data_IF_234362831145
#
_entry.id   IF_234362831145
#
_cell.length_a   1.000
_cell.length_b   1.000
_cell.length_c   1.000
_cell.angle_alpha   90.00
_cell.angle_beta   90.00
_cell.angle_gamma   90.00
#
_symmetry.space_group_name_H-M   'P 1'
#
loop_
_entity.id
_entity.type
_entity.pdbx_description
1 polymer ?
#
# COMPACT_ATOMS: atom_id res chain seq x y z
N UNK A 1 -28.22 -49.60 -5.98
CA UNK A 1 -27.00 -48.41 -5.86
C UNK A 1 -26.01 -48.57 -6.70
N UNK A 2 -26.03 -47.72 -7.71
CA UNK A 2 -25.22 -47.91 -8.78
C UNK A 2 -23.59 -47.96 -8.50
N UNK A 3 -23.07 -48.87 -9.05
CA UNK A 3 -21.23 -49.09 -8.01
C UNK A 3 -20.41 -47.99 -9.08
N UNK A 4 -21.37 -47.12 -10.29
CA UNK A 4 -20.16 -45.98 -10.95
C UNK A 4 -20.52 -45.41 -10.06
N UNK A 5 -21.30 -44.71 -9.22
CA UNK A 5 -21.51 -43.90 -8.28
C UNK A 5 -21.05 -43.86 -7.13
N UNK A 6 -20.29 -45.29 -6.61
CA UNK A 6 -19.79 -45.27 -5.58
C UNK A 6 -18.17 -45.05 -5.78
N UNK A 7 -17.57 -45.79 -6.89
CA UNK A 7 -16.58 -45.34 -7.65
C UNK A 7 -16.23 -43.69 -7.49
N UNK A 8 -16.91 -42.87 -8.25
CA UNK A 8 -16.98 -41.99 -8.23
C UNK A 8 -16.75 -41.16 -7.41
N UNK A 9 -17.19 -41.74 -6.15
CA UNK A 9 -17.66 -40.90 -4.92
C UNK A 9 -16.27 -41.20 -4.16
N UNK A 10 -15.64 -42.34 -4.45
CA UNK A 10 -14.32 -42.89 -4.38
C UNK A 10 -12.95 -42.23 -4.78
N UNK A 11 -12.79 -42.35 -6.00
CA UNK A 11 -11.85 -42.11 -7.03
C UNK A 11 -11.77 -40.70 -7.20
N UNK A 12 -12.92 -39.08 -6.71
CA UNK A 12 -12.72 -38.55 -7.27
C UNK A 12 -13.07 -37.64 -8.84
N UNK A 13 -13.40 -39.23 -9.41
CA UNK A 13 -13.34 -38.37 -10.82
C UNK A 13 -14.71 -39.29 -11.15
N UNK A 14 -15.61 -38.44 -12.05
CA UNK A 14 -16.84 -38.82 -12.63
C UNK A 14 -16.61 -39.33 -13.82
N UNK A 15 -17.40 -40.85 -13.89
CA UNK A 15 -18.18 -41.22 -15.15
C UNK A 15 -17.97 -40.43 -16.10
N UNK A 16 -17.46 -40.29 -17.67
CA UNK A 16 -17.34 -39.83 -19.06
C UNK A 16 -19.03 -39.67 -19.23
N UNK A 17 -19.90 -38.38 -19.31
CA UNK A 17 -20.65 -37.54 -19.71
C UNK A 17 -21.38 -37.04 -17.94
N UNK A 18 -20.76 -36.91 -17.40
CA UNK A 18 -20.93 -36.53 -15.83
C UNK A 18 -20.05 -34.91 -16.11
N UNK A 19 -20.97 -34.24 -15.98
CA UNK A 19 -20.38 -32.79 -15.76
C UNK A 19 -19.99 -32.72 -14.65
N UNK A 20 -19.01 -32.15 -13.28
CA UNK A 20 -19.17 -31.07 -12.56
C UNK A 20 -19.82 -30.04 -12.47
N UNK A 21 -20.80 -30.02 -11.58
CA UNK A 21 -21.56 -28.71 -11.23
C UNK A 21 -20.69 -27.55 -11.45
N UNK A 22 -20.80 -26.79 -12.79
CA UNK A 22 -19.85 -25.27 -12.60
C UNK A 22 -19.86 -24.87 -11.42
N UNK A 23 -19.24 -24.76 -10.65
CA UNK A 23 -18.48 -24.17 -8.68
C UNK A 23 -19.19 -22.86 -9.21
N UNK A 24 -20.73 -23.33 -8.56
CA UNK A 24 -20.93 -21.97 -8.23
C UNK A 24 -20.13 -20.48 -7.87
N UNK A 25 -20.40 -19.42 -9.11
CA UNK A 25 -19.45 -18.38 -8.54
C UNK A 25 -19.70 -17.81 -6.88
N UNK A 26 -18.63 -17.98 -6.10
CA UNK A 26 -19.28 -17.88 -4.22
C UNK A 26 -19.62 -16.34 -4.52
N UNK A 27 -20.48 -16.26 -3.81
CA UNK A 27 -21.28 -15.01 -3.52
C UNK A 27 -20.30 -13.82 -3.37
N UNK A 28 -19.53 -13.42 -4.17
CA UNK A 28 -18.86 -12.15 -3.92
C UNK A 28 -19.52 -11.31 -2.94
N UNK A 29 -19.15 -10.72 -1.36
CA UNK A 29 -19.62 -9.68 -0.56
C UNK A 29 -19.75 -8.45 -1.25
N UNK A 30 -21.08 -8.02 -0.84
CA UNK A 30 -21.69 -6.95 -1.47
C UNK A 30 -20.51 -5.37 -0.46
N UNK A 31 -20.27 -4.73 -1.28
CA UNK A 31 -19.61 -2.99 -0.86
C UNK A 31 -20.25 -3.27 0.78
N UNK A 32 -19.88 -2.56 1.98
CA UNK A 32 -20.19 -2.45 3.28
C UNK A 32 -21.16 -0.82 2.94
N UNK A 33 -20.74 -0.21 2.31
CA UNK A 33 -21.77 1.15 2.16
C UNK A 33 -23.73 0.68 1.99
N UNK A 34 -23.93 1.63 3.19
CA UNK A 34 -25.85 1.32 2.57
C UNK A 34 -26.04 1.74 1.14
N UNK A 35 -26.79 0.90 0.61
CA UNK A 35 -27.49 1.30 -0.69
C UNK A 35 -26.48 1.07 -1.54
N UNK A 36 -25.02 0.32 -1.33
CA UNK A 36 -24.25 -0.11 -2.35
C UNK A 36 -23.93 -2.12 -2.27
N UNK A 37 -24.83 -2.46 -3.92
CA UNK A 37 -25.05 -3.55 -4.06
C UNK A 37 -23.62 -4.16 -4.70
N UNK A 38 -22.52 -3.51 -5.01
CA UNK A 38 -21.59 -4.27 -6.09
C UNK A 38 -20.64 -4.96 -5.08
N UNK A 39 -20.33 -5.77 -5.93
CA UNK A 39 -19.23 -6.83 -5.31
C UNK A 39 -18.20 -6.02 -4.98
N UNK A 40 -17.30 -6.73 -4.20
CA UNK A 40 -16.05 -6.62 -3.24
C UNK A 40 -14.75 -6.46 -4.23
N UNK A 41 -13.43 -6.13 -4.08
CA UNK A 41 -12.36 -6.44 -5.12
C UNK A 41 -11.51 -7.30 -3.73
N UNK A 42 -11.14 -8.39 -4.14
CA UNK A 42 -10.04 -9.29 -3.02
C UNK A 42 -8.93 -8.68 -3.50
N UNK A 43 -8.05 -8.03 -2.16
CA UNK A 43 -7.14 -7.61 -1.87
C UNK A 43 -6.27 -8.53 -2.30
N UNK A 44 -4.44 -8.38 -2.22
CA UNK A 44 -3.19 -8.91 -2.76
C UNK A 44 -3.00 -10.26 -1.81
N UNK A 45 -3.47 -10.06 -0.18
CA UNK A 45 -3.15 -10.83 0.58
C UNK A 45 -4.63 -11.81 0.71
N UNK A 46 -5.39 -11.54 0.01
CA UNK A 46 -6.34 -12.57 -0.60
C UNK A 46 -7.51 -12.02 0.53
N UNK A 47 -7.33 -11.11 1.17
CA UNK A 47 -8.80 -10.23 1.51
C UNK A 47 -9.85 -9.72 1.21
N UNK A 48 -11.13 -9.83 1.47
CA UNK A 48 -11.86 -8.90 0.63
C UNK A 48 -12.18 -7.51 1.39
N UNK A 49 -12.12 -7.03 0.70
CA UNK A 49 -11.91 -5.36 0.43
C UNK A 49 -13.30 -4.49 1.05
N UNK A 50 -12.99 -4.41 2.16
CA UNK A 50 -14.19 -3.92 2.75
C UNK A 50 -15.48 -2.94 1.97
N UNK A 51 -15.47 -2.55 0.74
CA UNK A 51 -16.14 -1.35 0.24
C UNK A 51 -15.39 -1.47 -1.58
N UNK A 52 -16.23 -0.94 -2.32
CA UNK A 52 -16.19 -0.92 -3.55
C UNK A 52 -15.09 0.26 -4.14
N UNK A 53 -14.62 -0.01 -5.13
CA UNK A 53 -13.55 1.05 -5.24
C UNK A 53 -14.23 2.50 -5.91
N UNK A 54 -16.10 2.08 -6.59
CA UNK A 54 -16.48 3.76 -6.71
C UNK A 54 -17.00 4.26 -5.33
N UNK A 55 -17.26 3.56 -4.35
CA UNK A 55 -17.38 4.13 -3.34
C UNK A 55 -16.55 4.94 -2.09
N UNK A 56 -15.36 4.29 -2.55
CA UNK A 56 -14.01 4.83 -1.73
C UNK A 56 -13.48 6.32 -2.97
N UNK A 57 -13.74 6.31 -4.32
CA UNK A 57 -13.88 7.54 -5.24
C UNK A 57 -14.30 8.28 -4.66
N UNK A 58 -15.99 8.09 -4.58
CA UNK A 58 -16.95 8.89 -3.86
C UNK A 58 -16.70 10.09 -2.86
N UNK A 59 -16.15 8.92 -1.91
CA UNK A 59 -15.91 9.48 -0.02
C UNK A 59 -14.78 10.36 -0.83
N UNK A 60 -13.48 10.17 -1.44
CA UNK A 60 -12.12 10.59 -1.68
C UNK A 60 -12.60 12.08 -2.00
N UNK A 61 -13.85 12.19 -3.26
CA UNK A 61 -13.54 13.59 -3.81
C UNK A 61 -14.81 14.63 -2.92
N UNK A 62 -15.52 13.80 -1.80
CA UNK A 62 -16.18 14.62 -0.95
C UNK A 62 -15.06 15.01 -0.09
N UNK A 63 -14.36 14.13 0.40
CA UNK A 63 -13.42 14.74 1.41
C UNK A 63 -12.42 16.16 0.62
N UNK A 64 -12.18 15.63 -0.89
CA UNK A 64 -11.11 17.02 -1.27
C UNK A 64 -12.10 18.06 -1.09
N UNK A 65 -13.39 18.01 -1.52
CA UNK A 65 -14.13 19.08 -2.08
C UNK A 65 -13.88 19.78 -0.07
N UNK A 66 -14.70 18.95 1.30
CA UNK A 66 -14.36 19.98 2.35
C UNK A 66 -13.47 20.09 2.81
N UNK A 67 -12.04 19.51 2.26
CA UNK A 67 -10.82 20.33 1.99
C UNK A 67 -10.54 21.50 1.36
N UNK A 68 -10.74 21.51 0.28
CA UNK A 68 -10.87 22.82 -0.64
C UNK A 68 -11.65 23.63 0.07
N UNK A 69 -12.89 23.75 0.38
CA UNK A 69 -13.43 24.37 1.66
C UNK A 69 -12.89 25.21 2.75
N UNK A 70 -12.34 24.35 3.58
CA UNK A 70 -11.76 24.74 5.02
C UNK A 70 -10.59 25.32 4.64
N UNK A 71 -9.46 25.15 3.34
CA UNK A 71 -8.74 25.88 3.21
C UNK A 71 -8.75 27.65 2.26
N UNK A 72 -9.95 27.60 1.32
CA UNK A 72 -10.13 28.52 1.04
C UNK A 72 -10.70 30.10 2.53
N UNK A 73 -11.45 29.18 3.83
CA UNK A 73 -11.69 29.80 4.61
C UNK A 73 -10.53 30.17 5.98
N UNK A 74 -9.43 29.74 5.49
CA UNK A 74 -8.05 30.20 5.76
C UNK A 74 -7.45 28.98 6.68
N UNK A 75 -7.69 27.93 6.34
CA UNK A 75 -7.54 26.55 7.03
C UNK A 75 -5.96 25.96 6.13
N UNK A 76 -5.07 25.05 6.71
CA UNK A 76 -4.14 24.77 6.26
C UNK A 76 -3.92 23.98 4.75
N UNK A 77 -3.43 24.57 4.37
CA UNK A 77 -3.05 23.57 2.76
C UNK A 77 -3.15 22.06 2.90
N UNK A 78 -2.17 21.58 4.34
CA UNK A 78 -1.49 20.27 4.16
C UNK A 78 -2.47 19.48 5.13
N UNK A 79 -3.17 20.20 5.80
CA UNK A 79 -4.37 19.28 6.94
C UNK A 79 -5.90 19.65 6.65
N UNK A 80 -5.84 20.52 6.10
CA UNK A 80 -7.16 21.43 5.95
C UNK A 80 -8.17 22.02 7.10
N UNK A 81 -7.87 21.10 8.79
CA UNK A 81 -8.98 21.35 9.83
C UNK A 81 -7.88 22.50 10.81
N UNK A 82 -7.07 22.75 10.40
CA UNK A 82 -6.03 23.52 11.56
C UNK A 82 -5.82 25.26 10.88
N UNK A 83 -6.52 26.57 11.81
CA UNK A 83 -5.61 27.48 11.06
C UNK A 83 -4.38 27.45 10.57
N UNK A 84 -4.33 28.35 9.68
CA UNK A 84 -2.86 29.17 9.31
C UNK A 84 -2.78 30.47 9.90
N UNK A 85 -1.49 30.94 10.27
CA UNK A 85 -1.16 32.02 10.48
C UNK A 85 -1.08 33.18 9.53
N UNK A 86 -1.06 34.43 9.04
CA UNK A 86 -1.66 35.32 8.40
C UNK A 86 -0.32 35.56 7.63
N UNK A 87 -0.18 35.24 6.37
CA UNK A 87 1.24 35.21 5.31
C UNK A 87 1.29 34.02 5.09
N UNK A 88 1.05 32.67 5.73
CA UNK A 88 1.41 30.99 5.88
C UNK A 88 1.02 30.67 4.83
N UNK A 89 1.14 29.43 4.12
CA UNK A 89 -0.01 28.18 4.19
C UNK A 89 -0.10 27.22 4.35
N UNK A 90 0.60 27.11 5.60
CA UNK A 90 0.82 25.50 6.79
C UNK A 90 0.42 26.14 7.80
N UNK A 91 -0.31 25.19 8.75
CA UNK A 91 -0.09 25.77 10.17
C UNK A 91 1.25 24.94 10.98
N UNK A 92 1.62 25.31 12.11
CA UNK A 92 2.72 25.25 13.02
C UNK A 92 3.35 23.95 12.61
N UNK A 93 2.38 22.75 13.33
CA UNK A 93 2.27 21.67 13.19
C UNK A 93 3.24 20.68 11.87
N UNK A 94 2.03 21.63 10.80
CA UNK A 94 2.33 20.60 9.39
C UNK A 94 3.72 21.58 8.73
N UNK A 95 4.09 22.60 9.25
CA UNK A 95 5.21 23.34 8.81
C UNK A 95 6.15 22.22 9.37
N UNK A 96 6.48 22.12 10.97
CA UNK A 96 7.37 21.02 11.58
C UNK A 96 7.71 19.58 10.96
N UNK A 97 6.36 18.99 10.59
CA UNK A 97 6.73 17.97 10.06
C UNK A 97 7.41 17.79 8.27
N UNK A 98 6.62 19.19 7.95
CA UNK A 98 7.77 19.55 6.39
C UNK A 98 9.03 19.24 6.88
N UNK A 99 9.57 20.08 7.72
CA UNK A 99 10.77 20.49 8.25
C UNK A 99 11.92 19.15 8.32
N UNK A 100 11.14 18.59 9.35
CA UNK A 100 11.42 16.54 9.49
C UNK A 100 11.70 16.26 8.34
N UNK A 101 10.94 16.41 7.44
CA UNK A 101 11.18 15.49 5.73
C UNK A 101 12.32 16.24 5.04
N UNK A 102 12.05 17.34 5.06
CA UNK A 102 12.91 18.09 4.29
C UNK A 102 14.23 17.47 4.98
N UNK A 103 14.86 17.45 5.88
CA UNK A 103 16.09 17.48 6.75
C UNK A 103 16.34 15.83 6.57
N UNK A 104 14.93 14.80 6.54
CA UNK A 104 15.38 13.34 6.12
C UNK A 104 16.22 12.77 4.90
N UNK A 105 15.20 14.02 3.82
CA UNK A 105 15.59 14.09 2.33
C UNK A 105 17.17 14.45 1.97
N UNK A 106 17.39 15.38 3.24
CA UNK A 106 19.16 15.59 3.32
C UNK A 106 20.10 14.67 3.24
N UNK A 107 19.71 13.84 4.67
CA UNK A 107 20.63 12.96 4.88
C UNK A 107 20.77 11.65 3.71
N UNK A 108 19.31 11.37 3.27
CA UNK A 108 18.93 10.02 2.52
C UNK A 108 19.62 10.59 1.16
N UNK A 109 19.90 11.60 0.54
CA UNK A 109 20.83 12.31 -0.57
C UNK A 109 22.25 12.13 -0.07
N UNK A 110 22.65 12.21 1.37
CA UNK A 110 24.42 12.23 1.38
C UNK A 110 24.71 10.61 1.73
N UNK A 111 23.32 10.38 1.78
CA UNK A 111 24.32 8.87 2.47
C UNK A 111 24.14 8.09 1.10
N UNK A 112 22.90 7.85 0.03
CA UNK A 112 22.91 7.98 -1.43
C UNK A 112 24.25 8.34 -2.08
N UNK A 113 24.61 10.13 -2.14
CA UNK A 113 26.09 10.16 -2.22
C UNK A 113 27.12 9.18 -2.06
N UNK A 114 27.35 8.97 -0.67
CA UNK A 114 28.23 8.16 -0.12
C UNK A 114 28.50 6.91 -0.65
N UNK A 115 27.21 6.06 -1.08
CA UNK A 115 27.07 4.60 -1.11
C UNK A 115 27.24 4.60 -2.91
N UNK A 116 26.99 5.63 -3.67
CA UNK A 116 27.90 5.82 -4.99
C UNK A 116 29.47 6.27 -5.13
N UNK A 117 29.84 7.04 -4.07
CA UNK A 117 31.24 7.20 -4.05
C UNK A 117 31.84 5.84 -3.56
N UNK A 118 31.15 5.10 -2.83
CA UNK A 118 31.61 3.58 -1.98
C UNK A 118 31.18 2.65 -3.57
N UNK A 119 30.66 2.83 -4.41
CA UNK A 119 30.46 1.63 -5.80
C UNK A 119 31.53 2.24 -6.61
N UNK A 120 31.77 3.60 -6.31
CA UNK A 120 32.82 4.21 -7.97
C UNK A 120 33.81 3.32 -7.82
N UNK A 121 34.52 3.44 -6.12
CA UNK A 121 35.90 3.48 -6.04
C UNK A 121 35.94 1.58 -5.24
N UNK A 122 35.69 0.85 -4.96
CA UNK A 122 35.31 0.01 -3.78
C UNK A 122 36.71 -0.45 -3.19
N UNK A 123 37.64 -0.29 -3.94
CA UNK A 123 39.83 -0.59 -4.00
C UNK A 123 39.78 0.30 -2.63
N UNK A 124 39.55 1.78 -2.92
CA UNK A 124 39.19 2.58 -1.65
C UNK A 124 39.24 1.90 -0.11
N UNK A 125 37.90 1.76 -0.14
CA UNK A 125 37.22 1.14 0.90
C UNK A 125 38.13 -0.12 1.96
N UNK A 126 38.99 -0.62 1.44
CA UNK A 126 39.94 -2.30 2.19
C UNK A 126 41.47 -0.99 2.63
N UNK A 127 41.70 0.34 2.04
CA UNK A 127 43.14 0.68 2.64
C UNK A 127 42.88 1.40 3.82
N UNK A 128 41.82 1.03 4.08
CA UNK A 128 41.81 1.81 5.83
C UNK A 128 41.74 0.69 6.97
N UNK A 129 40.93 -0.58 6.60
CA UNK A 129 41.30 -1.60 7.91
C UNK A 129 42.64 -2.03 7.85
N UNK A 130 43.01 -1.36 9.26
CA UNK A 130 43.87 -1.81 9.95
C UNK A 130 44.43 -3.33 10.31
N UNK A 131 43.83 -4.17 9.46
CA UNK A 131 44.09 -5.86 9.16
C UNK A 131 45.70 -6.15 8.81
N UNK A 132 46.36 -5.44 9.04
CA UNK A 132 47.78 -5.69 8.71
C UNK A 132 49.14 -5.92 9.59
N UNK A 133 48.16 -6.33 10.76
CA UNK A 133 48.93 -7.27 11.42
C UNK A 133 48.63 -9.11 11.85
N UNK A 134 49.38 -9.22 10.77
CA UNK A 134 50.21 -10.54 10.76
C UNK A 134 49.33 -11.67 11.59
N UNK A 135 49.06 -12.81 11.02
CA UNK A 135 49.09 -13.93 11.10
C UNK A 135 49.49 -15.11 10.02
N UNK A 136 50.74 -15.19 9.42
CA UNK A 136 51.28 -16.60 9.10
C UNK A 136 51.77 -17.35 9.48
N UNK A 137 51.49 -18.39 8.71
CA UNK A 137 50.47 -19.36 8.10
C UNK A 137 50.33 -20.36 8.92
#
# INVERSE_FOLDING_TARGET
>A
MDLDLLIAQWSGQLPPGCLLPAERPEARPACSHKRCHRPVAIKRNGELAKACQRCLDRRARSCRRRRAFFVAQGGCRRCAYRKRAEGDFLCARCRGDRDVERAQKRRDAIDAAAIDEFAAKPETAHRTSNLGCGLSP
#
